data_IF_969822102764
#
_entry.id   IF_969822102764
#
_cell.length_a   1.000
_cell.length_b   1.000
_cell.length_c   1.000
_cell.angle_alpha   90.00
_cell.angle_beta   90.00
_cell.angle_gamma   90.00
#
_symmetry.space_group_name_H-M   'P 1'
#
loop_
_entity.id
_entity.type
_entity.pdbx_description
1 polymer ?
#
# COMPACT_ATOMS: atom_id res chain seq x y z
N UNK A 1 24.60 -4.64 -12.23
CA UNK A 1 24.66 -5.87 -12.22
C UNK A 1 25.63 -6.98 -12.73
N UNK A 2 25.72 -7.10 -14.27
CA UNK A 2 26.75 -7.09 -14.48
C UNK A 2 28.17 -7.32 -14.05
N UNK A 3 28.33 -5.90 -13.64
CA UNK A 3 29.87 -5.63 -13.01
C UNK A 3 29.87 -6.51 -11.69
N UNK A 4 29.02 -6.91 -10.58
CA UNK A 4 28.92 -7.18 -9.21
C UNK A 4 28.92 -9.38 -9.89
N UNK A 5 28.45 -9.64 -10.91
CA UNK A 5 28.91 -11.01 -10.82
C UNK A 5 30.02 -11.18 -11.15
N UNK A 6 30.62 -10.28 -12.39
CA UNK A 6 32.19 -10.68 -12.56
C UNK A 6 33.17 -10.60 -11.46
N UNK A 7 32.54 -9.89 -9.67
CA UNK A 7 33.55 -10.25 -8.87
C UNK A 7 33.40 -11.58 -8.07
N UNK A 8 34.60 -11.66 -7.76
CA UNK A 8 34.79 -13.39 -7.59
C UNK A 8 35.20 -13.27 -6.13
N UNK A 9 35.51 -12.51 -5.53
CA UNK A 9 35.84 -12.34 -3.81
C UNK A 9 33.68 -12.18 -3.29
N UNK A 10 32.99 -12.04 -4.00
CA UNK A 10 31.60 -11.79 -3.36
C UNK A 10 30.36 -12.42 -4.01
N UNK A 11 30.07 -13.56 -3.31
CA UNK A 11 28.84 -14.67 -4.00
C UNK A 11 27.22 -13.75 -3.36
N UNK A 12 27.04 -12.80 -3.00
CA UNK A 12 25.84 -12.20 -2.22
C UNK A 12 25.40 -10.74 -3.79
N UNK A 13 24.35 -11.59 -4.27
CA UNK A 13 24.36 -9.75 -4.74
C UNK A 13 22.47 -9.45 -4.95
N UNK A 14 22.77 -8.21 -4.48
CA UNK A 14 21.49 -7.43 -4.04
C UNK A 14 20.96 -6.67 -5.52
N UNK A 15 19.75 -7.20 -5.91
CA UNK A 15 18.89 -6.81 -7.29
C UNK A 15 17.66 -6.85 -7.45
N UNK A 16 16.58 -5.00 -8.44
CA UNK A 16 16.08 -5.87 -7.73
C UNK A 16 15.08 -6.87 -9.50
N UNK A 17 14.06 -7.43 -9.08
CA UNK A 17 13.52 -7.91 -10.09
C UNK A 17 13.61 -7.65 -11.63
N UNK A 18 13.50 -6.94 -12.12
CA UNK A 18 13.28 -5.53 -13.50
C UNK A 18 14.79 -5.46 -13.77
N UNK A 19 16.12 -5.29 -12.47
CA UNK A 19 17.00 -5.57 -13.23
C UNK A 19 17.98 -6.76 -13.91
N UNK A 20 17.32 -7.55 -12.85
CA UNK A 20 17.40 -9.14 -13.07
C UNK A 20 16.88 -9.09 -14.47
N UNK A 21 15.58 -9.21 -14.78
CA UNK A 21 14.80 -9.85 -15.82
C UNK A 21 15.78 -9.27 -17.35
N UNK A 22 15.74 -7.80 -17.17
CA UNK A 22 16.59 -7.16 -18.26
C UNK A 22 18.29 -7.44 -18.46
N UNK A 23 18.84 -7.97 -17.80
CA UNK A 23 19.63 -8.71 -17.72
C UNK A 23 19.84 -10.00 -18.79
N UNK A 24 18.39 -11.00 -18.12
CA UNK A 24 18.24 -12.16 -18.76
C UNK A 24 17.45 -11.81 -20.22
N UNK A 25 17.22 -10.43 -20.67
CA UNK A 25 16.92 -10.21 -22.03
C UNK A 25 17.66 -10.20 -22.53
N UNK A 26 18.39 -9.09 -22.26
CA UNK A 26 19.78 -8.74 -22.98
C UNK A 26 21.09 -9.45 -23.16
N UNK A 27 21.61 -10.73 -22.38
CA UNK A 27 22.29 -11.08 -22.21
C UNK A 27 21.97 -12.74 -22.74
N UNK A 28 22.77 -13.24 -23.79
CA UNK A 28 21.97 -14.91 -23.98
C UNK A 28 23.13 -15.65 -23.51
N UNK A 29 24.46 -15.35 -23.12
CA UNK A 29 25.67 -16.33 -22.47
C UNK A 29 26.34 -15.67 -21.50
N UNK A 30 26.23 -16.08 -20.49
CA UNK A 30 26.61 -15.35 -18.98
C UNK A 30 26.98 -16.92 -18.04
N UNK A 31 28.38 -16.83 -17.85
CA UNK A 31 29.09 -17.94 -17.38
C UNK A 31 28.06 -18.13 -15.80
N UNK A 32 27.35 -17.11 -15.29
CA UNK A 32 26.89 -17.56 -13.99
C UNK A 32 25.47 -18.65 -14.70
N UNK A 33 24.93 -18.07 -15.64
CA UNK A 33 23.91 -19.52 -16.30
C UNK A 33 23.97 -21.34 -16.21
N UNK A 34 25.33 -21.20 -16.07
CA UNK A 34 25.76 -22.57 -15.65
C UNK A 34 26.53 -22.68 -13.88
N UNK A 35 26.54 -22.01 -13.33
CA UNK A 35 27.03 -22.47 -12.34
C UNK A 35 25.83 -22.53 -10.97
N UNK A 36 25.92 -22.87 -9.58
CA UNK A 36 25.07 -23.10 -9.35
C UNK A 36 24.36 -21.88 -7.95
N UNK A 37 23.43 -21.35 -8.88
CA UNK A 37 22.69 -20.29 -8.10
C UNK A 37 21.89 -20.62 -6.82
N UNK A 38 21.68 -19.40 -5.61
CA UNK A 38 20.36 -19.82 -5.38
C UNK A 38 19.74 -18.25 -5.32
N UNK A 39 18.86 -18.19 -5.46
CA UNK A 39 17.75 -17.52 -5.63
C UNK A 39 16.90 -17.26 -4.26
N UNK A 40 16.82 -16.00 -3.68
CA UNK A 40 16.05 -15.40 -2.93
C UNK A 40 15.22 -14.55 -3.24
N UNK A 41 13.62 -14.46 -2.94
CA UNK A 41 12.86 -13.49 -3.66
C UNK A 41 12.08 -12.91 -2.43
N UNK A 42 11.91 -11.30 -2.35
CA UNK A 42 11.07 -10.70 -1.46
C UNK A 42 9.80 -10.39 -1.70
N UNK A 43 9.12 -10.32 -0.98
CA UNK A 43 7.66 -10.29 -1.67
C UNK A 43 7.25 -11.18 -3.22
N UNK A 44 7.29 -12.20 -2.95
CA UNK A 44 7.16 -13.14 -4.42
C UNK A 44 5.60 -13.07 -5.08
N UNK A 45 5.37 -12.19 -4.39
CA UNK A 45 3.38 -12.51 -5.17
C UNK A 45 3.17 -10.90 -6.11
N UNK A 46 4.13 -10.68 -6.84
CA UNK A 46 4.19 -9.18 -7.78
C UNK A 46 4.23 -9.68 -9.07
N UNK A 47 3.48 -9.06 -9.81
CA UNK A 47 3.19 -8.92 -11.34
C UNK A 47 4.37 -9.30 -12.09
N UNK A 48 5.29 -8.39 -11.64
CA UNK A 48 6.77 -8.89 -12.46
C UNK A 48 7.15 -10.12 -12.80
N UNK A 49 6.85 -11.40 -11.83
CA UNK A 49 7.14 -11.99 -11.40
C UNK A 49 7.34 -13.31 -12.75
N UNK A 50 6.10 -13.52 -13.27
CA UNK A 50 5.57 -13.89 -14.55
C UNK A 50 6.55 -14.10 -15.85
N UNK A 51 7.44 -12.78 -16.27
CA UNK A 51 8.22 -12.82 -17.25
C UNK A 51 9.65 -13.57 -16.93
N UNK A 52 9.99 -12.78 -15.23
CA UNK A 52 11.05 -13.04 -14.93
C UNK A 52 11.53 -14.56 -14.59
N UNK A 53 10.53 -15.26 -14.24
CA UNK A 53 10.41 -16.41 -13.94
C UNK A 53 10.47 -17.52 -15.46
N UNK A 54 9.89 -17.32 -16.22
CA UNK A 54 10.10 -18.41 -17.51
C UNK A 54 11.18 -17.81 -18.11
N UNK A 55 12.08 -16.35 -17.94
CA UNK A 55 13.35 -16.59 -18.64
C UNK A 55 14.16 -16.92 -17.27
N UNK A 56 13.99 -17.22 -16.39
CA UNK A 56 15.51 -17.67 -15.31
C UNK A 56 15.10 -19.45 -15.87
N UNK A 57 13.74 -20.14 -15.20
CA UNK A 57 13.87 -21.34 -15.93
C UNK A 57 14.33 -22.07 -17.34
N UNK A 58 14.22 -20.45 -18.60
CA UNK A 58 15.01 -21.00 -19.59
C UNK A 58 16.39 -21.08 -19.65
N UNK A 59 17.51 -20.10 -18.76
CA UNK A 59 18.81 -19.85 -18.87
C UNK A 59 19.21 -19.75 -17.77
N UNK A 60 18.94 -20.53 -16.26
CA UNK A 60 19.43 -20.65 -15.59
C UNK A 60 19.82 -22.50 -15.26
N UNK A 61 20.50 -23.52 -15.37
CA UNK A 61 20.57 -24.66 -15.57
C UNK A 61 20.33 -25.62 -14.15
N UNK A 62 21.49 -24.62 -13.17
CA UNK A 62 21.47 -25.55 -11.94
C UNK A 62 21.11 -24.07 -10.73
N UNK A 63 19.81 -24.48 -10.38
CA UNK A 63 19.25 -23.54 -9.55
C UNK A 63 18.62 -23.66 -8.55
N UNK A 64 18.21 -23.26 -7.04
CA UNK A 64 17.53 -23.34 -6.59
C UNK A 64 16.73 -22.14 -5.94
N UNK A 65 15.39 -21.85 -5.68
CA UNK A 65 14.69 -20.79 -5.48
C UNK A 65 13.59 -20.47 -4.57
N UNK A 66 14.14 -19.68 -3.58
CA UNK A 66 13.05 -19.45 -2.58
C UNK A 66 12.53 -18.00 -2.39
N UNK A 67 11.73 -18.21 -1.63
CA UNK A 67 10.17 -17.04 -1.91
C UNK A 67 10.01 -16.97 -0.45
N UNK A 68 10.18 -15.64 -0.04
CA UNK A 68 9.34 -15.62 1.16
C UNK A 68 7.95 -14.19 0.49
N UNK A 69 6.71 -14.32 1.17
CA UNK A 69 5.73 -13.54 0.76
C UNK A 69 4.51 -13.56 2.43
N UNK A 70 4.63 -12.15 2.55
CA UNK A 70 3.39 -12.17 3.76
C UNK A 70 1.80 -12.30 2.60
N UNK A 71 1.49 -12.29 1.72
CA UNK A 71 0.75 -12.91 0.71
C UNK A 71 0.79 -13.40 -0.50
N UNK A 72 0.71 -14.66 0.09
CA UNK A 72 0.95 -16.16 -1.36
C UNK A 72 -0.16 -15.76 -2.17
N UNK A 73 -0.17 -16.20 -3.59
CA UNK A 73 -1.26 -16.34 -4.33
C UNK A 73 -1.49 -17.93 -4.27
N UNK A 74 -3.31 -17.74 -4.15
CA UNK A 74 -4.32 -18.68 -3.70
C UNK A 74 -4.65 -19.43 -5.01
N UNK A 75 -5.16 -20.22 -5.08
CA UNK A 75 -6.28 -20.32 -6.85
C UNK A 75 -7.05 -19.30 -6.58
N UNK A 76 -7.85 -18.77 -5.16
CA UNK A 76 -8.98 -17.91 -5.41
C UNK A 76 -8.59 -16.69 -5.46
N UNK A 77 -7.09 -15.77 -5.58
CA UNK A 77 -6.82 -14.64 -6.21
C UNK A 77 -6.09 -15.03 -6.84
N UNK A 78 -5.73 -16.20 -7.32
CA UNK A 78 -4.75 -16.43 -8.65
C UNK A 78 -5.58 -15.26 -9.82
N UNK A 79 -6.90 -15.21 -10.55
CA UNK A 79 -7.44 -14.63 -11.41
C UNK A 79 -6.61 -14.21 -12.50
N UNK A 80 -6.00 -15.73 -12.75
CA UNK A 80 -5.46 -16.01 -13.92
C UNK A 80 -3.74 -16.20 -13.87
N UNK A 81 -3.22 -15.45 -13.05
CA UNK A 81 -1.83 -15.53 -12.51
C UNK A 81 -1.31 -17.04 -12.17
N UNK A 82 -0.14 -17.24 -11.39
CA UNK A 82 0.69 -18.88 -11.60
C UNK A 82 0.13 -18.44 -9.99
N UNK A 83 0.02 -19.61 -8.93
CA UNK A 83 -0.25 -19.74 -7.67
C UNK A 83 1.73 -19.85 -7.26
N UNK A 84 1.27 -19.35 -6.20
CA UNK A 84 2.72 -19.36 -5.40
C UNK A 84 3.21 -20.70 -5.16
N UNK A 85 2.13 -21.86 -4.72
CA UNK A 85 2.47 -23.15 -4.28
C UNK A 85 3.30 -23.23 -6.34
N UNK A 86 2.10 -23.04 -6.91
CA UNK A 86 3.19 -23.81 -8.42
C UNK A 86 4.38 -23.26 -8.99
N UNK A 87 5.10 -21.96 -8.55
CA UNK A 87 6.24 -21.64 -8.85
C UNK A 87 7.33 -21.78 -7.68
N UNK A 88 7.12 -21.98 -7.12
CA UNK A 88 7.97 -22.22 -5.45
C UNK A 88 8.09 -23.64 -4.97
N UNK A 89 7.10 -24.15 -4.74
CA UNK A 89 6.59 -25.47 -4.32
C UNK A 89 5.70 -25.56 -3.42
N UNK A 90 6.82 -25.72 -2.17
CA UNK A 90 5.46 -26.34 -1.04
C UNK A 90 5.68 -25.47 -0.17
N UNK A 91 5.14 -24.86 1.00
CA UNK A 91 5.62 -24.24 2.03
C UNK A 91 6.54 -24.71 3.07
N UNK A 92 7.32 -24.21 3.16
CA UNK A 92 8.59 -24.53 3.96
C UNK A 92 8.48 -24.15 5.05
N UNK A 93 7.99 -23.23 5.52
CA UNK A 93 7.00 -22.93 7.44
C UNK A 93 6.21 -21.44 6.77
N UNK A 94 5.72 -21.12 7.79
CA UNK A 94 4.70 -19.90 7.96
C UNK A 94 4.32 -19.46 9.28
N UNK A 95 4.79 -17.95 9.37
CA UNK A 95 4.30 -17.61 10.50
C UNK A 95 2.84 -16.31 9.82
N UNK A 96 1.87 -16.66 10.43
CA UNK A 96 0.70 -15.62 10.02
C UNK A 96 0.87 -14.33 11.14
N UNK A 97 -0.14 -13.73 10.05
CA UNK A 97 -0.59 -12.43 10.98
C UNK A 97 -0.96 -12.43 12.19
N UNK A 98 -1.85 -13.84 12.69
CA UNK A 98 -2.28 -14.36 13.98
C UNK A 98 -1.24 -14.36 14.88
N UNK A 99 -0.30 -14.86 14.32
CA UNK A 99 0.87 -15.33 15.40
C UNK A 99 1.63 -13.99 15.58
N UNK A 100 1.58 -13.26 14.47
CA UNK A 100 2.76 -11.91 14.61
C UNK A 100 1.71 -11.06 15.83
N UNK A 101 0.37 -11.05 15.79
CA UNK A 101 -0.28 -10.63 16.61
C UNK A 101 0.02 -11.57 18.35
N UNK A 102 -0.66 -12.37 18.20
CA UNK A 102 -0.46 -13.09 19.22
C UNK A 102 1.32 -12.54 20.00
N UNK A 103 2.20 -12.69 19.78
CA UNK A 103 3.27 -12.64 19.88
C UNK A 103 3.71 -10.99 20.18
N UNK A 104 2.87 -10.33 19.82
CA UNK A 104 2.98 -8.69 20.19
C UNK A 104 4.08 -8.00 19.06
N UNK A 105 4.37 -8.33 18.05
CA UNK A 105 5.01 -8.38 17.04
C UNK A 105 4.54 -7.25 15.77
N UNK A 106 3.42 -7.57 15.72
CA UNK A 106 2.54 -6.48 15.13
C UNK A 106 1.14 -6.10 15.93
N UNK A 107 0.39 -4.82 15.58
CA UNK A 107 -0.93 -4.54 16.15
C UNK A 107 -2.12 -4.89 15.08
N UNK A 108 -3.35 -4.76 15.93
CA UNK A 108 -4.30 -5.27 15.34
C UNK A 108 -4.88 -4.19 14.60
N UNK A 109 -6.07 -4.40 13.32
CA UNK A 109 -6.65 -3.24 12.93
C UNK A 109 -8.18 -2.89 13.18
N UNK A 110 -8.20 -1.30 13.51
CA UNK A 110 -9.63 -1.01 13.96
C UNK A 110 -9.89 -0.78 12.24
N UNK A 111 -11.15 -1.37 11.49
CA UNK A 111 -11.02 -0.93 10.28
C UNK A 111 -12.94 -0.40 10.56
N UNK A 112 -13.27 1.01 10.16
CA UNK A 112 -14.37 1.48 10.39
C UNK A 112 -14.78 1.98 8.85
N UNK A 113 -16.47 1.81 8.60
CA UNK A 113 -16.41 2.08 7.32
C UNK A 113 -17.28 3.42 7.59
N UNK A 114 -16.81 4.77 6.95
CA UNK A 114 -17.35 5.75 7.25
C UNK A 114 -18.79 6.17 6.44
N UNK A 115 -19.84 5.68 6.94
CA UNK A 115 -21.33 5.46 6.52
C UNK A 115 -22.30 6.94 6.79
N UNK A 116 -21.56 7.97 6.20
CA UNK A 116 -22.33 9.50 6.58
C UNK A 116 -22.55 9.61 5.15
N UNK A 117 -22.91 9.13 4.28
CA UNK A 117 -23.09 10.30 3.02
C UNK A 117 -24.57 9.18 2.61
N UNK A 118 -25.67 9.42 2.72
CA UNK A 118 -26.78 8.78 2.20
C UNK A 118 -27.13 9.15 0.80
N UNK A 119 -26.43 10.06 -0.12
CA UNK A 119 -26.84 10.12 -1.24
C UNK A 119 -26.02 8.98 -2.47
N UNK A 120 -24.65 8.74 -1.63
CA UNK A 120 -23.82 8.07 -2.29
C UNK A 120 -23.38 6.60 -1.54
N UNK A 121 -24.05 6.24 -0.72
CA UNK A 121 -23.50 5.31 -0.14
C UNK A 121 -24.20 3.87 -0.91
N UNK A 122 -25.08 3.95 -2.17
CA UNK A 122 -25.71 2.90 -2.86
C UNK A 122 -24.23 2.71 -3.68
N UNK A 123 -23.50 3.75 -4.23
CA UNK A 123 -22.29 3.52 -4.98
C UNK A 123 -21.00 3.09 -4.15
N UNK A 124 -21.08 3.39 -3.17
CA UNK A 124 -20.12 3.00 -1.72
C UNK A 124 -19.94 1.65 -1.19
N UNK A 125 -21.44 1.05 -1.64
CA UNK A 125 -21.73 -0.35 -1.13
C UNK A 125 -21.56 -1.20 -2.46
N UNK A 126 -21.21 -0.68 -3.70
CA UNK A 126 -21.49 -1.19 -5.26
C UNK A 126 -19.93 -2.76 -5.14
N UNK A 127 -20.16 -4.13 -5.08
CA UNK A 127 -19.67 -4.48 -5.38
C UNK A 127 -19.27 -5.49 -6.97
N UNK A 128 -20.27 -5.05 -7.92
CA UNK A 128 -20.35 -5.53 -9.34
C UNK A 128 -18.86 -5.23 -10.07
N UNK A 129 -18.17 -6.08 -9.70
CA UNK A 129 -16.73 -5.24 -10.98
C UNK A 129 -17.20 -4.93 -12.17
N UNK A 130 -17.93 -5.42 -12.76
CA UNK A 130 -18.45 -4.67 -14.12
C UNK A 130 -18.56 -3.27 -14.10
N UNK A 131 -19.64 -3.10 -12.87
CA UNK A 131 -19.55 -1.44 -12.69
C UNK A 131 -18.83 -0.29 -11.85
N UNK A 132 -18.15 -1.58 -10.86
CA UNK A 132 -16.79 -0.86 -9.98
C UNK A 132 -15.89 -0.03 -11.50
N UNK A 133 -15.76 -0.74 -12.62
CA UNK A 133 -14.93 -0.23 -13.99
C UNK A 133 -15.68 0.60 -14.78
N UNK A 134 -17.12 0.94 -14.30
CA UNK A 134 -18.04 1.84 -15.53
C UNK A 134 -17.17 3.33 -14.97
N UNK A 135 -17.36 3.82 -16.07
CA UNK A 135 -17.32 5.03 -16.12
C UNK A 135 -17.98 6.23 -15.10
N UNK A 136 -19.36 5.54 -15.44
CA UNK A 136 -20.63 6.07 -14.31
C UNK A 136 -20.78 5.83 -12.85
N UNK A 137 -19.65 5.02 -12.27
CA UNK A 137 -19.01 4.95 -11.27
C UNK A 137 -17.99 5.61 -10.84
N UNK A 138 -17.16 5.79 -11.58
CA UNK A 138 -15.85 6.93 -11.43
C UNK A 138 -16.79 8.00 -11.44
N UNK A 139 -17.48 8.58 -12.06
CA UNK A 139 -18.35 9.99 -12.29
C UNK A 139 -18.98 10.18 -10.55
N UNK A 140 -19.56 9.27 -10.16
CA UNK A 140 -20.07 9.57 -8.68
C UNK A 140 -19.01 8.98 -8.04
N UNK A 141 -18.06 8.58 -7.56
CA UNK A 141 -16.88 8.54 -7.11
C UNK A 141 -16.22 9.69 -6.61
N UNK A 142 -16.10 10.40 -8.20
CA UNK A 142 -15.58 11.44 -8.16
C UNK A 142 -16.02 12.99 -8.26
N UNK A 143 -17.78 12.90 -8.01
CA UNK A 143 -18.35 14.14 -7.38
C UNK A 143 -18.24 14.71 -6.39
N UNK A 144 -17.99 16.04 -6.69
CA UNK A 144 -17.36 17.13 -6.01
C UNK A 144 -18.16 17.16 -4.42
N UNK A 145 -19.50 17.13 -4.38
CA UNK A 145 -20.06 17.12 -2.93
C UNK A 145 -18.92 15.77 -2.16
N UNK A 146 -18.93 14.62 -2.55
CA UNK A 146 -18.51 13.58 -1.89
C UNK A 146 -16.91 13.63 -1.23
N UNK A 147 -16.46 14.33 -2.41
CA UNK A 147 -14.64 14.89 -2.39
C UNK A 147 -14.77 15.61 -0.95
N UNK A 148 -15.45 16.59 -1.09
CA UNK A 148 -15.77 17.75 -0.26
C UNK A 148 -16.09 17.17 1.56
N UNK A 149 -17.11 16.40 1.53
CA UNK A 149 -17.49 15.43 2.65
C UNK A 149 -16.45 14.97 3.06
N UNK A 150 -15.63 14.13 2.35
CA UNK A 150 -15.07 13.30 3.02
C UNK A 150 -13.56 13.97 3.28
N UNK A 151 -13.27 14.94 2.44
CA UNK A 151 -12.05 15.94 2.93
C UNK A 151 -12.21 16.71 4.28
N UNK A 152 -13.34 17.18 3.84
CA UNK A 152 -13.63 17.74 5.55
C UNK A 152 -14.20 17.14 6.84
N UNK A 153 -14.52 15.73 6.48
CA UNK A 153 -14.36 14.97 7.65
C UNK A 153 -12.96 14.50 8.09
N UNK A 154 -11.77 14.34 7.05
CA UNK A 154 -10.42 13.66 7.26
C UNK A 154 -10.11 14.91 8.44
N UNK A 155 -10.10 16.31 7.68
CA UNK A 155 -9.92 17.74 8.69
C UNK A 155 -10.32 18.17 9.95
N UNK A 156 -11.72 17.64 10.03
CA UNK A 156 -11.87 17.42 11.84
C UNK A 156 -11.52 16.36 12.23
N UNK A 157 -11.24 15.25 11.96
CA UNK A 157 -11.33 13.70 12.75
C UNK A 157 -9.87 13.13 12.67
N UNK A 158 -8.53 14.76 11.60
CA UNK A 158 -7.27 14.03 11.94
C UNK A 158 -6.43 14.04 13.40
N UNK A 159 -6.44 15.05 13.95
CA UNK A 159 -6.46 15.02 15.36
C UNK A 159 -6.76 14.05 16.34
N UNK A 160 -7.89 13.81 16.05
CA UNK A 160 -8.22 12.50 16.94
C UNK A 160 -7.77 11.47 16.30
N UNK A 161 -7.40 11.16 15.39
CA UNK A 161 -7.51 9.68 14.69
C UNK A 161 -5.93 9.33 14.97
N UNK A 162 -5.05 10.39 14.88
CA UNK A 162 -3.56 10.85 15.20
C UNK A 162 -3.17 10.71 16.59
N UNK A 163 -4.34 10.90 17.49
CA UNK A 163 -3.29 11.43 18.87
C UNK A 163 -2.88 12.48 19.18
N UNK A 164 -3.47 13.38 18.09
CA UNK A 164 -2.87 14.62 18.14
C UNK A 164 -3.62 15.65 19.22
N UNK A 165 -2.67 15.95 20.01
CA UNK A 165 -2.82 16.90 21.30
C UNK A 165 -1.74 17.94 21.62
N UNK A 166 -2.26 19.19 22.04
CA UNK A 166 -1.48 20.69 22.32
C UNK A 166 -0.45 20.24 22.70
N UNK A 167 -0.05 19.19 23.75
CA UNK A 167 1.34 18.52 24.47
C UNK A 167 2.28 17.37 23.84
N UNK A 168 1.55 16.87 22.80
CA UNK A 168 1.77 15.32 22.44
C UNK A 168 1.80 15.34 20.91
N UNK A 169 2.64 15.38 20.16
CA UNK A 169 3.17 15.24 18.80
C UNK A 169 2.12 13.92 17.94
N UNK A 170 1.80 13.52 18.74
CA UNK A 170 0.80 12.04 17.84
C UNK A 170 1.64 11.52 16.64
N UNK A 171 0.70 11.34 15.94
CA UNK A 171 0.93 10.22 14.77
C UNK A 171 0.68 11.17 13.21
N UNK A 172 0.89 10.28 12.75
CA UNK A 172 0.08 10.81 10.94
C UNK A 172 -0.42 10.01 10.53
N UNK A 173 -0.62 10.25 9.05
CA UNK A 173 -1.94 9.88 7.93
C UNK A 173 -1.31 9.41 6.72
N UNK A 174 -2.05 8.14 6.22
CA UNK A 174 -1.98 8.37 4.57
C UNK A 174 -3.41 8.32 4.11
N UNK A 175 -3.51 8.31 2.79
CA UNK A 175 -4.64 8.66 2.38
C UNK A 175 -4.72 8.39 0.78
N UNK A 176 -5.23 6.68 0.67
CA UNK A 176 -5.02 5.87 -0.06
C UNK A 176 -6.35 5.96 -1.32
N UNK A 177 -6.28 6.40 -2.42
CA UNK A 177 -7.29 6.84 -3.56
C UNK A 177 -7.47 5.57 -4.55
N UNK A 178 -8.47 6.17 -5.13
CA UNK A 178 -8.96 5.39 -6.40
C UNK A 178 -7.60 5.22 -7.65
N UNK A 179 -7.73 6.83 -8.02
CA UNK A 179 -6.95 7.26 -9.82
C UNK A 179 -6.26 8.54 -8.79
N UNK A 180 -5.11 8.69 -9.73
CA UNK A 180 -4.55 10.38 -9.90
C UNK A 180 -5.43 11.27 -10.21
N UNK A 181 -6.84 11.42 -10.76
CA UNK A 181 -7.80 12.06 -10.88
C UNK A 181 -8.47 12.39 -9.27
N UNK A 182 -8.72 11.48 -8.78
CA UNK A 182 -8.92 11.44 -7.09
C UNK A 182 -7.91 12.00 -6.52
N UNK A 183 -6.88 11.47 -6.69
CA UNK A 183 -5.74 12.34 -5.69
C UNK A 183 -5.33 13.49 -6.15
N UNK A 184 -5.70 14.40 -6.91
CA UNK A 184 -6.00 15.81 -7.94
C UNK A 184 -7.06 16.51 -7.12
N UNK A 185 -8.47 16.09 -7.22
CA UNK A 185 -9.22 16.67 -6.25
C UNK A 185 -9.11 16.77 -4.99
N UNK A 186 -9.11 15.75 -4.35
CA UNK A 186 -8.63 15.61 -2.68
C UNK A 186 -7.45 16.48 -2.29
N UNK A 187 -6.36 16.31 -3.13
CA UNK A 187 -5.32 17.69 -2.90
C UNK A 187 -5.62 19.06 -2.98
N UNK A 188 -6.76 19.42 -3.91
CA UNK A 188 -6.92 20.20 -4.23
C UNK A 188 -8.18 20.95 -3.24
N UNK A 189 -8.83 19.89 -2.92
CA UNK A 189 -10.08 20.32 -1.96
C UNK A 189 -9.62 20.68 -0.28
N UNK A 190 -8.75 19.66 0.14
CA UNK A 190 -7.71 19.98 1.39
C UNK A 190 -6.97 21.41 1.53
N UNK A 191 -6.27 21.65 0.46
CA UNK A 191 -5.82 22.73 0.07
C UNK A 191 -7.04 24.17 0.33
N UNK A 192 -8.13 23.87 -0.57
CA UNK A 192 -9.28 25.01 -0.54
C UNK A 192 -10.06 25.10 0.92
N UNK A 193 -9.91 23.95 1.55
CA UNK A 193 -10.87 24.02 2.90
C UNK A 193 -10.26 24.75 4.20
N UNK A 194 -8.48 24.34 3.70
CA UNK A 194 -7.44 24.85 4.89
C UNK A 194 -7.30 25.92 4.54
N UNK A 195 -7.87 27.04 3.60
CA UNK A 195 -8.08 28.66 3.52
C UNK A 195 -7.74 28.91 5.18
N UNK A 196 -6.79 29.95 5.17
CA UNK A 196 -7.13 30.49 6.77
C UNK A 196 -6.88 30.02 8.00
N UNK A 197 -7.09 28.54 7.63
CA UNK A 197 -6.25 28.00 9.38
C UNK A 197 -5.47 28.21 9.69
N UNK A 198 -5.15 28.52 11.10
CA UNK A 198 -3.79 29.19 11.63
C UNK A 198 -2.51 27.97 11.47
N UNK A 199 -3.31 26.29 11.49
CA UNK A 199 -2.47 25.53 11.66
C UNK A 199 -2.99 24.29 11.07
N UNK A 200 -2.56 24.77 9.64
CA UNK A 200 -3.37 23.52 8.15
C UNK A 200 -2.25 22.43 8.44
N UNK A 201 -3.15 21.21 8.20
CA UNK A 201 -1.97 20.19 8.09
C UNK A 201 -1.10 20.46 6.86
N UNK A 202 0.32 19.48 7.35
CA UNK A 202 1.24 19.58 5.54
C UNK A 202 0.66 18.43 5.17
N UNK A 203 -0.05 18.61 3.84
CA UNK A 203 -0.53 17.55 2.81
C UNK A 203 0.52 17.49 1.89
N UNK A 204 0.93 16.52 1.80
CA UNK A 204 1.72 16.00 0.27
C UNK A 204 1.45 15.31 -0.55
N UNK A 205 1.37 14.85 -1.77
CA UNK A 205 1.00 13.69 -2.52
C UNK A 205 2.05 13.23 -3.61
N UNK A 206 1.57 12.31 -3.95
CA UNK A 206 3.13 11.58 -5.16
C UNK A 206 2.29 10.40 -5.72
N UNK A 207 2.13 10.38 -7.26
CA UNK A 207 1.80 9.03 -7.80
C UNK A 207 2.66 9.38 -9.13
N UNK A 208 2.86 8.28 -10.21
CA UNK A 208 3.34 7.71 -11.11
C UNK A 208 2.70 7.02 -11.77
N UNK A 209 3.36 6.86 -13.32
CA UNK A 209 2.47 6.01 -14.68
C UNK A 209 2.59 4.37 -14.24
N UNK A 210 1.52 3.73 -14.11
CA UNK A 210 1.44 2.44 -14.24
C UNK A 210 1.05 1.76 -15.55
N UNK A 211 2.15 1.53 -16.04
CA UNK A 211 2.33 1.01 -17.35
C UNK A 211 0.80 -0.17 -17.82
N UNK A 212 0.71 -1.17 -16.61
CA UNK A 212 0.06 -2.47 -16.60
C UNK A 212 -1.19 -2.47 -15.74
N UNK A 213 -2.14 -2.09 -16.17
CA UNK A 213 -3.50 -1.55 -16.05
C UNK A 213 -4.05 -3.17 -15.54
N UNK A 214 -3.91 -4.13 -16.40
CA UNK A 214 -4.46 -5.16 -16.34
C UNK A 214 -3.52 -5.91 -14.83
N UNK A 215 -4.81 -6.45 -13.80
CA UNK A 215 -4.44 -6.61 -12.69
C UNK A 215 -3.97 -8.35 -13.39
N UNK A 216 -3.15 -8.83 -12.79
CA UNK A 216 -2.69 -10.14 -13.03
C UNK A 216 -3.21 -10.97 -12.09
N UNK A 217 -3.57 -10.64 -10.52
CA UNK A 217 -4.04 -11.15 -9.48
C UNK A 217 -5.57 -10.32 -9.00
N UNK A 218 -6.36 -10.62 -8.29
CA UNK A 218 -7.53 -10.11 -7.63
C UNK A 218 -7.02 -9.40 -6.87
N UNK A 219 -7.14 -8.35 -6.75
CA UNK A 219 -6.49 -7.13 -5.53
C UNK A 219 -5.26 -6.71 -5.63
N UNK A 220 -4.34 -6.82 -6.30
CA UNK A 220 -3.07 -6.25 -7.34
C UNK A 220 -3.30 -4.67 -7.05
N UNK A 221 -2.18 -4.26 -5.88
CA UNK A 221 -2.12 -2.58 -6.70
C UNK A 221 -0.98 -2.42 -7.39
N UNK A 222 -1.61 -1.70 -8.79
CA UNK A 222 -0.55 -1.42 -9.77
C UNK A 222 0.62 -1.07 -9.36
N UNK A 223 2.13 -1.47 -10.08
CA UNK A 223 3.10 -1.07 -9.70
C UNK A 223 3.20 0.22 -10.07
N UNK A 224 3.93 1.55 -9.60
CA UNK A 224 3.56 2.47 -10.18
C UNK A 224 5.51 2.55 -10.49
N UNK A 225 6.15 3.23 -11.57
CA UNK A 225 7.11 3.39 -12.15
C UNK A 225 7.70 4.47 -11.56
N UNK A 226 9.50 4.64 -11.28
CA UNK A 226 9.96 6.06 -11.53
C UNK A 226 9.83 6.88 -12.42
N UNK A 227 9.50 6.68 -13.88
CA UNK A 227 9.09 6.81 -15.01
C UNK A 227 8.07 8.01 -15.13
N UNK A 228 8.37 9.51 -14.30
CA UNK A 228 6.81 10.51 -14.91
C UNK A 228 6.61 10.42 -16.39
N UNK A 229 7.53 10.14 -17.60
CA UNK A 229 7.42 10.59 -18.86
C UNK A 229 6.52 9.96 -19.86
N UNK A 230 5.62 8.96 -18.40
CA UNK A 230 5.12 8.41 -19.76
C UNK A 230 3.59 8.56 -18.63
N UNK A 231 3.20 9.54 -17.62
CA UNK A 231 1.73 10.50 -17.58
C UNK A 231 1.52 11.25 -18.56
N UNK A 232 -0.04 11.28 -18.50
CA UNK A 232 -0.60 12.68 -19.30
C UNK A 232 0.04 13.94 -18.89
N UNK A 233 0.11 14.88 -19.64
CA UNK A 233 0.59 16.32 -19.68
C UNK A 233 -0.63 16.63 -18.27
N UNK A 234 -1.35 16.41 -18.48
CA UNK A 234 -2.40 17.04 -17.42
C UNK A 234 -2.10 16.69 -16.23
N UNK A 235 -2.06 15.40 -15.91
CA UNK A 235 -1.20 14.77 -14.48
C UNK A 235 0.27 15.21 -14.33
N UNK A 236 1.12 15.03 -14.99
CA UNK A 236 2.31 15.89 -14.72
C UNK A 236 2.53 17.17 -14.25
N UNK A 237 1.80 18.16 -15.08
CA UNK A 237 1.67 19.39 -14.77
C UNK A 237 1.13 19.58 -13.32
N UNK A 238 -0.21 18.81 -12.99
CA UNK A 238 -0.35 18.69 -11.31
C UNK A 238 0.97 18.24 -10.25
N UNK A 239 0.98 16.96 -10.95
CA UNK A 239 2.24 16.77 -10.17
C UNK A 239 3.68 17.74 -9.82
N UNK A 240 3.89 18.39 -10.60
CA UNK A 240 4.91 19.79 -10.51
C UNK A 240 4.13 20.63 -9.89
N UNK A 241 3.19 20.90 -10.24
CA UNK A 241 2.32 22.42 -8.88
C UNK A 241 2.36 21.63 -7.29
N UNK A 242 2.21 20.14 -7.25
CA UNK A 242 2.20 19.88 -5.98
C UNK A 242 3.50 19.65 -5.56
N UNK A 243 4.71 19.39 -6.26
CA UNK A 243 6.25 19.75 -5.73
C UNK A 243 6.53 20.89 -5.39
N UNK A 244 6.05 21.79 -6.30
CA UNK A 244 6.64 23.32 -5.94
C UNK A 244 5.54 23.77 -5.07
N UNK A 245 4.69 23.31 -4.56
CA UNK A 245 3.99 23.64 -3.05
C UNK A 245 4.97 22.92 -2.28
N UNK A 246 5.23 21.58 -2.09
CA UNK A 246 6.20 21.01 -1.21
C UNK A 246 7.58 21.64 -1.23
N UNK A 247 8.06 22.04 -2.61
CA UNK A 247 9.37 22.88 -2.12
C UNK A 247 9.31 24.15 -1.64
N UNK A 248 8.39 24.91 -1.62
CA UNK A 248 8.32 26.15 -0.69
C UNK A 248 7.62 25.89 0.42
N UNK A 249 7.24 24.65 1.03
CA UNK A 249 6.72 24.52 2.13
C UNK A 249 7.90 23.87 2.77
N UNK A 250 8.72 23.25 2.29
CA UNK A 250 9.70 22.44 2.46
C UNK A 250 11.39 22.97 2.60
N UNK A 251 11.13 24.19 1.41
CA UNK A 251 12.70 24.82 1.49
C UNK A 251 13.39 24.07 0.30
N UNK A 252 12.96 23.03 -0.53
CA UNK A 252 13.57 22.33 -1.59
C UNK A 252 13.67 22.78 -2.77
N UNK A 253 14.28 21.62 -3.57
CA UNK A 253 14.02 22.20 -5.04
C UNK A 253 14.54 20.73 -5.75
N UNK A 254 12.96 20.37 -5.77
CA UNK A 254 12.75 19.19 -6.17
C UNK A 254 12.27 19.05 -7.44
N UNK A 255 12.55 18.32 -9.55
CA UNK A 255 11.57 18.61 -10.02
C UNK A 255 10.80 17.59 -10.37
N UNK A 256 10.12 17.00 -11.46
CA UNK A 256 9.17 16.23 -11.85
C UNK A 256 10.53 14.89 -12.69
N UNK A 257 11.66 15.35 -13.04
CA UNK A 257 12.09 14.41 -14.19
C UNK A 257 12.66 13.51 -13.52
N UNK A 258 12.81 12.32 -14.30
CA UNK A 258 13.25 11.46 -13.36
C UNK A 258 14.21 10.91 -12.51
N UNK A 259 15.44 11.26 -12.30
CA UNK A 259 16.52 12.14 -11.23
C UNK A 259 15.91 12.43 -9.63
N UNK A 260 15.05 13.87 -10.22
CA UNK A 260 14.80 14.63 -9.26
C UNK A 260 13.37 14.25 -8.59
N UNK A 261 12.47 13.32 -9.35
CA UNK A 261 11.27 12.67 -8.86
C UNK A 261 11.71 11.76 -7.88
N UNK A 262 13.01 10.61 -8.02
CA UNK A 262 13.61 9.84 -7.13
C UNK A 262 13.85 10.53 -5.68
N UNK A 263 14.86 12.00 -6.16
CA UNK A 263 15.03 12.05 -4.79
C UNK A 263 14.08 13.06 -3.68
N UNK A 264 12.77 13.57 -4.26
CA UNK A 264 11.44 13.77 -4.53
C UNK A 264 10.74 12.70 -3.35
N UNK A 265 10.26 11.67 -4.09
CA UNK A 265 10.27 10.32 -3.25
C UNK A 265 11.16 9.90 -2.19
N UNK A 266 12.68 10.00 -2.07
CA UNK A 266 13.16 9.36 -0.75
C UNK A 266 12.66 11.13 0.03
N UNK A 267 13.04 11.94 0.09
CA UNK A 267 12.86 12.91 0.75
C UNK A 267 11.72 12.92 1.19
N UNK A 268 10.48 13.11 0.19
CA UNK A 268 9.01 12.81 1.11
C UNK A 268 8.86 11.16 1.99
N UNK A 269 9.48 10.43 1.84
CA UNK A 269 9.84 8.99 2.39
C UNK A 269 10.25 9.21 4.11
N UNK A 270 11.10 9.75 4.25
CA UNK A 270 11.62 10.47 5.46
C UNK A 270 11.01 11.52 6.17
N UNK A 271 10.81 12.38 5.55
CA UNK A 271 9.48 13.20 6.01
C UNK A 271 8.30 12.54 6.64
N UNK A 272 7.47 11.66 5.54
CA UNK A 272 6.92 11.04 6.80
C UNK A 272 6.85 9.94 7.70
N UNK A 273 8.10 9.70 7.97
CA UNK A 273 9.05 8.84 9.26
C UNK A 273 9.44 9.78 10.09
N UNK A 274 9.65 10.55 9.89
CA UNK A 274 9.66 12.30 10.79
C UNK A 274 8.32 12.84 11.47
N UNK A 275 7.51 12.45 10.73
CA UNK A 275 5.90 13.32 10.98
C UNK A 275 6.62 14.50 10.37
N UNK A 276 6.98 14.88 9.82
CA UNK A 276 7.14 16.32 8.77
C UNK A 276 6.00 16.56 8.04
N UNK A 277 5.19 15.54 7.79
CA UNK A 277 4.15 15.60 6.77
C UNK A 277 3.40 14.88 7.12
N UNK A 278 2.21 15.58 7.35
CA UNK A 278 0.96 14.82 8.16
C UNK A 278 0.31 14.41 7.50
N UNK A 279 -0.40 14.34 5.81
CA UNK A 279 -0.92 13.50 5.07
C UNK A 279 -0.71 13.11 4.01
N UNK A 280 -0.58 12.15 3.37
CA UNK A 280 0.11 11.51 2.32
C UNK A 280 -0.67 11.30 1.55
N UNK A 281 -1.11 11.90 0.29
CA UNK A 281 -2.43 11.41 -0.74
C UNK A 281 -1.06 10.52 -1.34
N UNK A 282 -1.98 8.86 -1.82
CA UNK A 282 -1.49 7.83 -2.70
C UNK A 282 -2.29 7.01 -3.66
N UNK A 283 -2.05 6.53 -4.77
CA UNK A 283 -2.82 6.12 -5.43
C UNK A 283 -2.26 4.49 -5.56
N UNK A 284 -0.95 3.67 -5.33
CA UNK A 284 -0.63 3.01 -5.32
C UNK A 284 1.13 2.76 -4.78
N UNK A 285 2.08 4.05 -4.60
CA UNK A 285 3.26 4.02 -4.21
C UNK A 285 3.06 4.87 -2.73
N UNK A 286 3.87 3.62 -1.89
CA UNK A 286 4.02 3.40 -0.64
C UNK A 286 2.62 2.60 0.54
N UNK A 287 1.80 2.13 -0.50
CA UNK A 287 0.90 0.61 0.25
C UNK A 287 2.13 -0.45 0.04
N UNK A 288 2.91 -0.52 -0.43
CA UNK A 288 3.84 -2.06 -0.29
C UNK A 288 5.39 -1.28 0.12
N UNK A 289 6.20 -1.69 0.70
CA UNK A 289 7.69 -1.92 1.31
C UNK A 289 7.64 -0.73 2.00
N UNK A 290 6.85 0.51 2.28
CA UNK A 290 7.06 1.58 3.19
C UNK A 290 6.87 1.26 4.53
N UNK A 291 8.13 1.80 5.87
CA UNK A 291 7.85 1.26 7.00
C UNK A 291 7.98 2.21 7.60
N UNK A 292 7.15 3.06 8.39
CA UNK A 292 7.20 4.16 9.13
C UNK A 292 5.82 3.87 10.63
N UNK A 293 7.24 3.29 11.91
CA UNK A 293 6.29 3.13 13.11
C UNK A 293 5.36 4.22 13.54
N UNK A 294 5.63 5.35 13.54
CA UNK A 294 4.91 6.20 13.70
C UNK A 294 3.64 6.47 13.08
N UNK A 295 3.19 6.03 11.72
CA UNK A 295 2.04 6.11 11.11
C UNK A 295 0.88 5.51 11.45
N UNK A 296 -0.33 5.75 12.12
CA UNK A 296 -0.78 5.17 12.79
C UNK A 296 -2.55 5.05 12.26
N UNK A 297 -2.86 5.92 11.08
CA UNK A 297 -3.99 5.90 10.20
C UNK A 297 -3.94 5.59 8.93
N UNK A 298 -4.62 4.85 8.34
CA UNK A 298 -5.03 5.04 6.85
C UNK A 298 -6.21 5.33 6.35
N UNK A 299 -6.51 6.34 5.56
CA UNK A 299 -7.84 6.38 4.92
C UNK A 299 -8.07 5.94 4.20
N UNK A 300 -8.78 5.41 3.59
CA UNK A 300 -9.13 4.41 1.93
C UNK A 300 -10.49 5.38 0.75
N UNK A 301 -10.11 5.59 0.13
CA UNK A 301 -10.86 5.52 -0.82
C UNK A 301 -10.99 5.65 -2.15
N UNK A 302 -10.22 3.91 -2.00
CA UNK A 302 -9.83 2.48 -3.10
C UNK A 302 -10.64 1.48 -3.21
N UNK A 303 -10.57 0.63 -3.80
CA UNK A 303 -11.56 -0.61 -3.85
C UNK A 303 -10.19 -1.67 -3.58
N UNK A 304 -9.77 -1.74 -2.25
CA UNK A 304 -9.19 -2.91 -1.85
C UNK A 304 -9.56 -4.11 -1.67
N UNK A 305 -9.22 -5.34 -2.34
CA UNK A 305 -8.54 -6.43 -1.55
C UNK A 305 -7.85 -7.56 -2.02
N UNK A 306 -8.01 -8.60 -1.05
CA UNK A 306 -6.98 -9.58 -0.90
C UNK A 306 -5.70 -9.22 -0.49
N UNK A 307 -4.56 -9.05 -1.20
CA UNK A 307 -3.59 -9.13 -0.68
C UNK A 307 -2.99 -7.68 -0.77
N UNK A 308 -3.60 -6.77 -1.84
CA UNK A 308 -3.27 -5.22 -1.29
C UNK A 308 -4.25 -4.66 -0.59
N UNK A 309 -5.21 -5.14 0.00
CA UNK A 309 -5.94 -4.99 1.28
C UNK A 309 -5.21 -5.43 2.67
N UNK A 310 -4.41 -6.39 2.42
CA UNK A 310 -3.47 -6.66 4.06
C UNK A 310 -2.32 -5.67 3.67
N UNK A 311 -1.23 -5.20 2.62
CA UNK A 311 -0.33 -4.72 2.12
C UNK A 311 -0.37 -3.35 2.85
N UNK A 312 -1.74 -2.76 2.75
CA UNK A 312 -2.63 -1.46 2.55
C UNK A 312 -1.89 -1.41 3.91
N UNK A 313 -3.38 -2.21 4.63
CA UNK A 313 -3.76 -2.18 6.18
C UNK A 313 -2.31 -1.69 6.65
N UNK A 314 -1.58 -3.09 6.78
CA UNK A 314 -0.16 -3.17 7.21
C UNK A 314 0.51 -1.86 7.09
N UNK A 315 0.27 -0.60 6.43
CA UNK A 315 1.59 0.40 6.61
C UNK A 315 1.21 0.92 8.13
N UNK A 316 -0.09 0.54 9.16
CA UNK A 316 0.13 1.28 9.81
C UNK A 316 -0.16 0.07 11.43
N UNK A 317 0.02 -1.37 11.47
CA UNK A 317 0.28 -1.93 12.15
C UNK A 317 1.84 -2.36 12.71
N UNK A 318 2.92 -1.81 12.79
CA UNK A 318 4.35 -1.52 13.25
C UNK A 318 3.98 -0.74 14.83
N UNK A 319 4.37 -1.53 15.82
CA UNK A 319 4.65 -1.69 16.80
C UNK A 319 5.66 -0.45 17.23
N UNK A 320 5.35 0.37 18.09
CA UNK A 320 5.97 1.86 18.58
C UNK A 320 5.97 2.06 20.15
N UNK A 321 5.03 2.17 20.71
CA UNK A 321 4.99 2.05 22.14
C UNK A 321 3.56 2.17 22.49
N UNK A 322 3.63 1.82 23.81
CA UNK A 322 1.70 2.16 24.70
C UNK A 322 0.82 2.98 24.16
N UNK A 323 1.22 3.99 23.41
CA UNK A 323 0.35 5.05 22.97
C UNK A 323 -0.43 4.58 21.73
N UNK A 324 -0.07 3.34 20.98
CA UNK A 324 -0.38 3.13 19.75
C UNK A 324 -0.51 1.50 19.74
N UNK A 325 -2.23 1.73 20.28
CA UNK A 325 -2.53 -0.18 20.74
C UNK A 325 -3.09 -0.24 19.49
N UNK A 326 -3.37 -0.52 18.20
CA UNK A 326 -3.83 -0.39 16.81
C UNK A 326 -3.82 0.37 15.56
N UNK A 327 -3.59 -0.01 14.72
CA UNK A 327 -3.99 0.45 13.23
C UNK A 327 -4.99 0.98 12.41
N UNK A 328 -5.66 2.40 12.62
CA UNK A 328 -6.79 2.54 12.13
C UNK A 328 -7.27 2.85 11.00
N UNK A 329 -8.26 1.33 10.31
CA UNK A 329 -8.37 2.28 8.68
C UNK A 329 -9.81 2.75 9.02
N UNK A 330 -9.60 3.77 8.15
CA UNK A 330 -11.01 4.69 8.01
C UNK A 330 -11.20 4.31 6.47
N UNK A 331 -12.14 3.89 6.19
CA UNK A 331 -12.74 3.54 4.59
C UNK A 331 -13.92 4.20 4.28
N UNK A 332 -13.64 4.92 2.95
CA UNK A 332 -14.82 5.71 2.24
C UNK A 332 -16.05 4.82 1.45
N UNK A 333 -15.14 3.51 1.34
CA UNK A 333 -16.15 2.89 0.61
C UNK A 333 -16.43 1.70 1.55
N UNK A 334 -17.37 0.68 1.47
CA UNK A 334 -17.87 -0.38 2.21
C UNK A 334 -16.87 -1.50 1.95
N UNK A 335 -15.67 -1.59 2.82
CA UNK A 335 -14.61 -3.03 2.57
C UNK A 335 -14.95 -3.62 3.61
N UNK A 336 -16.03 -3.99 4.52
CA UNK A 336 -16.15 -4.82 5.19
C UNK A 336 -16.03 -6.62 5.33
N UNK A 337 -16.26 -6.69 4.00
CA UNK A 337 -16.11 -7.92 3.48
C UNK A 337 -15.41 -8.40 2.96
N UNK A 338 -14.53 -7.62 2.31
CA UNK A 338 -13.67 -7.59 1.54
C UNK A 338 -12.09 -7.63 2.40
N UNK A 339 -12.09 -7.41 3.86
CA UNK A 339 -11.72 -7.35 4.97
C UNK A 339 -11.46 -8.71 5.61
N UNK A 340 -12.94 -8.76 5.71
CA UNK A 340 -13.09 -10.62 5.84
C UNK A 340 -12.44 -11.84 5.60
N UNK A 341 -12.97 -11.38 3.69
CA UNK A 341 -12.48 -12.74 2.69
C UNK A 341 -10.92 -12.09 3.02
N UNK A 342 -10.14 -11.10 2.98
CA UNK A 342 -8.67 -11.24 2.88
C UNK A 342 -8.41 -11.70 4.35
N UNK A 343 -8.60 -11.57 5.55
CA UNK A 343 -8.15 -11.99 6.70
C UNK A 343 -8.40 -13.72 6.70
N UNK A 344 -9.79 -13.88 5.79
CA UNK A 344 -10.11 -15.16 5.82
C UNK A 344 -9.13 -16.39 4.81
N UNK A 345 -8.34 -15.59 3.75
CA UNK A 345 -7.92 -16.32 3.02
C UNK A 345 -6.17 -16.31 3.01
N UNK A 346 -5.75 -15.71 4.32
CA UNK A 346 -4.29 -15.36 4.74
C UNK A 346 -4.24 -16.11 6.33
N UNK A 347 -5.01 -16.71 7.03
CA UNK A 347 -5.58 -17.22 8.04
C UNK A 347 -6.66 -18.55 7.79
N UNK A 348 -7.37 -18.51 9.31
CA UNK A 348 -8.07 -19.98 9.39
C UNK A 348 -9.59 -18.80 9.37
N UNK A 349 -10.56 -19.52 9.64
CA UNK A 349 -12.20 -18.77 10.00
C UNK A 349 -12.16 -17.75 11.44
N UNK A 350 -11.33 -18.52 12.67
CA UNK A 350 -11.10 -17.36 14.00
C UNK A 350 -9.89 -16.10 13.83
N UNK A 351 -9.38 -16.19 12.71
CA UNK A 351 -8.22 -15.15 12.42
C UNK A 351 -9.11 -13.69 12.37
N UNK A 352 -10.08 -13.18 12.28
CA UNK A 352 -10.96 -12.23 12.52
C UNK A 352 -11.17 -11.68 13.42
N UNK A 353 -11.40 -12.47 14.64
CA UNK A 353 -11.47 -11.89 16.10
C UNK A 353 -10.43 -11.61 16.70
N UNK A 354 -9.60 -12.20 16.36
CA UNK A 354 -7.71 -11.87 16.51
C UNK A 354 -7.16 -10.82 15.92
N UNK A 355 -7.45 -10.41 14.73
CA UNK A 355 -7.06 -9.82 13.72
C UNK A 355 -7.55 -7.95 13.85
N UNK A 356 -9.20 -8.10 13.97
CA UNK A 356 -9.59 -6.89 14.25
C UNK A 356 -10.26 -6.31 15.29
N UNK A 357 -10.13 -5.08 15.72
CA UNK A 357 -10.49 -4.75 16.65
C UNK A 357 -11.95 -5.09 17.21
N UNK A 358 -12.28 -5.23 18.44
CA UNK A 358 -13.51 -5.06 18.80
C UNK A 358 -14.64 -3.94 18.82
N UNK A 359 -15.77 -3.99 18.71
CA UNK A 359 -16.79 -2.91 18.47
C UNK A 359 -16.74 -1.87 19.57
N UNK A 360 -17.20 -1.22 19.30
CA UNK A 360 -17.01 0.30 20.20
C UNK A 360 -17.93 -0.14 21.41
N UNK A 361 -19.06 -0.60 21.21
CA UNK A 361 -20.18 -1.73 22.24
C UNK A 361 -19.69 -2.24 23.06
N UNK A 362 -18.72 -3.62 22.37
CA UNK A 362 -18.10 -4.32 23.13
C UNK A 362 -17.47 -3.76 24.19
N UNK A 363 -16.66 -2.83 23.62
CA UNK A 363 -15.34 -1.86 24.06
C UNK A 363 -15.97 -1.38 25.78
N UNK A 364 -17.39 -0.91 25.51
CA UNK A 364 -18.09 -0.17 26.31
C UNK A 364 -18.72 -1.07 27.38
N UNK A 365 -19.07 -2.21 27.07
CA UNK A 365 -20.31 -2.77 27.64
C UNK A 365 -19.39 -4.31 28.75
N UNK A 366 -17.85 -4.15 28.11
CA UNK A 366 -17.15 -5.52 28.84
C UNK A 366 -17.38 -6.81 27.67
N UNK A 367 -16.18 -7.57 27.48
CA UNK A 367 -16.13 -8.34 26.13
C UNK A 367 -15.10 -9.64 26.73
N UNK A 368 -15.43 -10.59 26.97
CA UNK A 368 -14.87 -12.13 27.14
C UNK A 368 -13.99 -12.40 25.79
N UNK A 369 -12.59 -11.97 25.90
CA UNK A 369 -11.61 -12.11 24.75
C UNK A 369 -11.96 -13.78 24.30
N UNK A 370 -11.40 -13.52 23.04
CA UNK A 370 -12.19 -15.24 22.58
C UNK A 370 -10.94 -16.15 22.42
N UNK A 371 -9.21 -15.20 22.85
CA UNK A 371 -8.51 -16.03 22.67
C UNK A 371 -7.98 -16.62 23.94
N UNK A 372 -7.90 -15.17 24.64
CA UNK A 372 -7.28 -14.94 25.99
C UNK A 372 -7.92 -15.85 27.51
N UNK A 373 -9.55 -15.28 27.27
CA UNK A 373 -10.59 -16.19 27.95
C UNK A 373 -10.87 -14.59 28.86
N UNK A 374 -10.34 -13.82 29.07
CA UNK A 374 -10.23 -12.45 29.99
C UNK A 374 -11.64 -11.68 29.45
N UNK A 375 -11.91 -11.18 30.40
CA UNK A 375 -12.91 -10.44 30.39
C UNK A 375 -13.27 -8.87 30.37
#
# INVERSE_FOLDING_TARGET
LKRNLAKHDNKIIVTTIQKLNNLMKSEPDLPVYRQEVVFIFDECHRSQFGEAQRNLQRKFKKYYQFGFTGTPIFSENAAGAETTASVFGRELHSYVITDAIRDEKVLKFKVDYNNVRPKFKAAEKERDERKLTSADYAQLMLHPERIGEIALYILQHYRLKTHRTPAGAGFNAMFAVSSVEAAKRYYDTLRMLQQGEPHPLRVATIFSFAPNEEQQAAGEISEETFDPSAMSLTAKEFLASAIADYNAMFQTNFGVDGGDFQNYYRDLANRMKRREVDLLIVVGMFLTGFDAPRLNTLFVDKNLRYHGLMQAFSRTNRIYDATKAFGNIVTFRDLEQDTVDAISLFGDKNTKNVVLEKSYTEQLQGFTDAVTGEE
#
